data_IF_233655707737
#
_entry.id   IF_233655707737
#
_cell.length_a   1.000
_cell.length_b   1.000
_cell.length_c   1.000
_cell.angle_alpha   90.00
_cell.angle_beta   90.00
_cell.angle_gamma   90.00
#
_symmetry.space_group_name_H-M   'P 1'
#
loop_
_entity.id
_entity.type
_entity.pdbx_description
1 polymer ?
#
# COMPACT_ATOMS: atom_id res chain seq x y z
N UNK A 1 34.45 21.90 2.19
CA UNK A 1 35.86 21.66 2.50
C UNK A 1 36.58 21.86 1.28
N UNK A 2 37.90 21.77 1.36
CA UNK A 2 38.73 22.55 0.59
C UNK A 2 39.65 21.39 -0.63
N UNK A 3 39.30 20.45 0.17
CA UNK A 3 40.68 19.48 -1.10
C UNK A 3 39.31 18.20 -1.74
N UNK A 4 40.26 17.43 -2.76
CA UNK A 4 39.73 16.47 -3.30
C UNK A 4 39.72 15.04 -2.39
N UNK A 5 38.88 14.27 -2.62
CA UNK A 5 38.78 13.13 -1.88
C UNK A 5 38.83 11.71 -2.42
N UNK A 6 38.80 10.51 -2.65
CA UNK A 6 39.10 9.46 -3.66
C UNK A 6 37.61 9.03 -3.15
N UNK A 7 36.54 9.33 -3.98
CA UNK A 7 35.28 8.50 -4.28
C UNK A 7 35.60 7.54 -5.23
N UNK A 8 34.86 6.36 -4.54
CA UNK A 8 34.47 5.15 -5.41
C UNK A 8 33.12 5.28 -6.37
N UNK A 9 33.16 4.88 -7.55
CA UNK A 9 31.92 4.44 -8.60
C UNK A 9 32.12 3.39 -9.22
N UNK A 10 30.75 3.32 -9.70
CA UNK A 10 29.75 1.77 -9.96
C UNK A 10 29.54 2.24 -11.46
N UNK A 11 29.81 1.33 -12.03
CA UNK A 11 29.13 1.63 -13.54
C UNK A 11 28.88 2.79 -13.95
N UNK A 12 30.41 3.39 -13.93
CA UNK A 12 30.59 4.85 -14.06
C UNK A 12 29.48 5.83 -13.55
N UNK A 13 28.98 5.84 -12.39
CA UNK A 13 28.06 6.42 -11.71
C UNK A 13 28.84 6.67 -9.75
N UNK A 14 27.84 7.95 -9.58
CA UNK A 14 27.78 8.38 -8.26
C UNK A 14 26.28 8.60 -7.91
N UNK A 15 25.98 8.94 -7.13
CA UNK A 15 24.52 9.46 -6.92
C UNK A 15 24.67 10.56 -5.47
N UNK A 16 24.00 11.57 -5.84
CA UNK A 16 23.88 12.60 -4.78
C UNK A 16 22.61 12.59 -4.49
N UNK A 17 22.41 12.62 -2.98
CA UNK A 17 20.77 12.18 -2.05
C UNK A 17 20.62 13.28 -0.85
N UNK A 18 19.27 13.79 -0.96
CA UNK A 18 19.19 14.60 -0.01
C UNK A 18 17.86 14.11 1.14
N UNK A 19 17.94 12.90 0.97
CA UNK A 19 16.47 12.17 1.39
C UNK A 19 17.25 10.42 2.36
N UNK A 20 16.99 9.91 3.56
CA UNK A 20 17.52 8.79 3.58
C UNK A 20 16.76 7.32 2.98
N UNK A 21 15.71 8.08 2.42
CA UNK A 21 14.56 6.93 2.42
C UNK A 21 14.91 6.92 0.48
N UNK A 22 14.45 5.83 0.11
CA UNK A 22 14.67 4.90 -0.80
C UNK A 22 13.20 5.23 -1.55
N UNK A 23 12.72 6.22 -2.12
CA UNK A 23 11.85 5.92 -3.39
C UNK A 23 12.32 5.65 -4.57
N UNK A 24 12.13 4.48 -5.62
CA UNK A 24 12.20 3.97 -6.53
C UNK A 24 12.55 5.13 -7.12
N UNK A 25 13.66 5.77 -7.58
CA UNK A 25 13.82 6.68 -8.51
C UNK A 25 13.44 6.70 -9.99
N UNK A 26 13.10 7.46 -10.61
CA UNK A 26 13.17 7.31 -12.34
C UNK A 26 14.42 6.88 -12.67
N UNK A 27 14.51 5.96 -14.03
CA UNK A 27 15.25 5.36 -14.40
C UNK A 27 16.63 6.63 -14.89
N UNK A 28 17.94 6.19 -15.21
CA UNK A 28 18.74 7.03 -15.42
C UNK A 28 18.75 7.47 -17.04
N UNK A 29 19.01 8.27 -17.69
CA UNK A 29 19.26 8.06 -18.94
C UNK A 29 17.72 8.59 -19.68
N UNK A 30 16.42 9.66 -18.45
CA UNK A 30 15.20 10.03 -18.59
C UNK A 30 15.59 11.53 -18.70
N UNK A 31 15.99 12.25 -17.52
CA UNK A 31 16.45 13.61 -17.93
C UNK A 31 17.94 14.06 -17.10
N UNK A 32 18.37 14.87 -17.92
CA UNK A 32 19.82 15.53 -17.61
C UNK A 32 20.82 16.08 -19.15
N UNK A 33 22.11 15.29 -18.69
CA UNK A 33 23.03 15.18 -19.70
C UNK A 33 24.12 14.20 -19.65
N UNK A 34 25.00 13.95 -20.33
CA UNK A 34 26.18 13.07 -20.06
C UNK A 34 26.91 13.31 -18.98
N UNK A 35 26.95 14.20 -17.96
CA UNK A 35 27.51 14.34 -16.83
C UNK A 35 26.39 14.29 -15.67
N UNK A 36 25.08 15.09 -15.52
CA UNK A 36 24.22 14.79 -14.44
C UNK A 36 22.68 14.42 -15.16
N UNK A 37 22.05 13.71 -13.97
CA UNK A 37 20.92 13.46 -14.48
C UNK A 37 20.24 13.47 -13.36
N UNK A 38 18.79 13.64 -13.47
CA UNK A 38 17.83 13.78 -12.26
C UNK A 38 17.09 12.57 -12.12
N UNK A 39 17.33 11.42 -11.15
CA UNK A 39 16.70 10.41 -11.01
C UNK A 39 15.47 10.47 -10.04
N UNK A 40 15.54 11.86 -9.03
CA UNK A 40 14.35 11.20 -8.49
C UNK A 40 13.76 13.27 -7.94
N UNK A 41 12.73 14.10 -6.75
CA UNK A 41 12.87 15.29 -6.63
C UNK A 41 13.77 15.68 -5.74
N UNK A 42 14.72 13.98 -4.88
CA UNK A 42 15.82 14.30 -3.81
C UNK A 42 16.91 13.58 -4.34
N UNK A 43 16.96 13.43 -5.45
CA UNK A 43 18.01 12.20 -5.85
C UNK A 43 18.89 12.79 -7.01
N UNK A 44 20.05 12.87 -7.59
CA UNK A 44 20.36 12.95 -8.95
C UNK A 44 21.52 12.19 -9.04
N UNK A 45 21.77 11.66 -10.27
CA UNK A 45 22.82 10.69 -10.48
C UNK A 45 24.12 11.42 -11.16
N UNK A 46 25.61 11.54 -11.05
CA UNK A 46 26.61 12.04 -11.98
C UNK A 46 27.30 10.75 -12.32
N UNK A 47 27.96 11.27 -13.85
CA UNK A 47 28.33 10.15 -14.39
C UNK A 47 29.74 10.76 -14.57
N UNK A 48 30.49 9.63 -14.55
CA UNK A 48 32.34 9.46 -14.55
C UNK A 48 32.59 8.95 -16.01
N UNK A 49 33.69 9.17 -16.75
CA UNK A 49 34.65 7.94 -17.61
C UNK A 49 34.76 6.91 -16.78
N UNK A 50 35.33 6.76 -16.19
CA UNK A 50 35.57 5.69 -15.06
C UNK A 50 34.34 4.97 -14.60
N UNK A 51 34.89 3.51 -15.50
CA UNK A 51 33.49 2.74 -14.93
C UNK A 51 33.26 2.39 -13.64
N UNK A 52 34.30 1.50 -13.46
CA UNK A 52 34.11 0.85 -11.71
C UNK A 52 35.76 1.58 -11.09
N UNK A 53 36.16 2.41 -10.30
CA UNK A 53 37.43 2.34 -9.63
C UNK A 53 37.12 4.13 -8.86
N UNK A 54 38.71 4.64 -8.45
CA UNK A 54 38.47 5.85 -7.88
C UNK A 54 38.72 6.93 -8.66
N UNK A 55 37.89 8.37 -8.54
CA UNK A 55 37.56 9.24 -9.03
C UNK A 55 38.42 10.15 -7.54
N UNK A 56 38.34 11.71 -8.43
CA UNK A 56 38.71 12.39 -6.94
C UNK A 56 37.44 13.39 -7.11
N UNK A 57 36.85 13.30 -5.75
CA UNK A 57 36.03 14.37 -5.82
C UNK A 57 36.12 15.30 -4.86
N UNK A 58 35.47 16.42 -5.18
CA UNK A 58 35.11 17.69 -3.82
C UNK A 58 33.55 18.11 -4.18
N UNK A 59 33.15 18.42 -2.77
CA UNK A 59 31.93 19.11 -2.93
C UNK A 59 32.02 20.65 -2.27
N UNK A 60 31.56 21.38 -2.80
CA UNK A 60 31.60 22.92 -2.15
C UNK A 60 30.27 23.52 -1.78
N UNK A 61 29.39 23.79 -0.92
CA UNK A 61 28.81 24.43 -0.69
C UNK A 61 28.77 25.98 -0.52
N UNK A 62 27.77 26.78 -1.50
CA UNK A 62 27.85 28.11 -1.06
C UNK A 62 26.51 28.81 -0.87
N UNK A 63 26.83 29.84 -0.42
CA UNK A 63 25.49 30.79 -0.22
C UNK A 63 24.90 31.33 -1.26
N UNK A 64 25.32 31.40 -2.47
CA UNK A 64 24.86 31.99 -3.96
C UNK A 64 25.15 31.05 -4.76
N UNK A 65 25.14 31.68 -6.24
CA UNK A 65 25.10 30.95 -7.58
C UNK A 65 27.01 31.45 -7.66
N UNK A 66 27.75 30.74 -8.11
CA UNK A 66 29.26 31.14 -8.98
C UNK A 66 29.21 32.08 -9.80
N UNK A 67 29.61 33.10 -9.63
CA UNK A 67 29.82 34.28 -10.80
C UNK A 67 30.32 33.85 -12.22
N UNK A 68 31.60 32.76 -11.95
CA UNK A 68 31.96 32.25 -13.51
C UNK A 68 32.17 31.01 -13.25
N UNK A 69 32.27 30.29 -13.94
CA UNK A 69 32.34 28.87 -14.73
C UNK A 69 33.97 29.07 -14.96
N UNK A 70 34.71 28.27 -13.73
CA UNK A 70 36.45 28.54 -13.85
C UNK A 70 36.85 27.51 -15.44
N UNK A 71 37.87 28.14 -15.92
CA UNK A 71 38.31 27.55 -17.84
C UNK A 71 38.61 26.26 -17.43
N UNK A 72 39.53 25.82 -16.31
CA UNK A 72 39.86 24.75 -16.38
C UNK A 72 39.10 23.31 -15.97
N UNK A 73 37.88 23.20 -16.35
CA UNK A 73 36.97 21.95 -16.78
C UNK A 73 36.30 21.86 -17.82
N UNK A 74 36.35 20.30 -18.11
CA UNK A 74 35.97 20.18 -19.75
C UNK A 74 34.66 20.15 -19.52
N UNK A 75 33.55 19.70 -18.81
CA UNK A 75 32.01 19.45 -18.92
C UNK A 75 31.77 19.84 -17.65
N UNK A 76 30.50 20.92 -17.61
CA UNK A 76 29.63 21.62 -16.45
C UNK A 76 28.20 21.29 -16.83
N UNK A 77 27.96 20.87 -16.13
CA UNK A 77 26.04 20.39 -15.97
C UNK A 77 25.72 20.78 -14.31
N UNK A 78 24.63 21.20 -14.33
CA UNK A 78 23.61 21.43 -13.30
C UNK A 78 22.41 21.24 -13.40
N UNK A 79 21.67 20.47 -12.40
CA UNK A 79 20.22 20.97 -12.04
C UNK A 79 19.91 20.63 -10.37
N UNK A 80 18.20 20.60 -10.13
CA UNK A 80 17.82 21.36 -8.96
C UNK A 80 17.34 19.80 -8.16
N UNK A 81 17.73 20.13 -6.80
CA UNK A 81 17.52 19.26 -6.02
C UNK A 81 16.58 19.87 -5.27
N UNK A 82 15.37 19.15 -4.53
CA UNK A 82 14.87 19.34 -2.97
C UNK A 82 15.60 18.64 -1.98
N UNK A 83 15.59 19.16 -1.16
CA UNK A 83 16.47 18.95 0.54
C UNK A 83 15.77 19.48 1.48
N UNK A 84 14.34 18.89 1.92
CA UNK A 84 13.83 19.68 2.71
C UNK A 84 14.33 19.54 4.24
N UNK A 85 15.17 18.43 4.62
CA UNK A 85 16.33 18.58 6.14
C UNK A 85 17.73 19.43 6.17
N UNK A 86 17.77 19.93 5.11
CA UNK A 86 19.30 19.94 4.96
C UNK A 86 20.31 19.72 4.91
N UNK A 87 20.68 18.35 4.72
CA UNK A 87 21.41 16.84 4.20
C UNK A 87 21.24 16.51 3.26
N UNK A 88 22.72 16.46 2.59
CA UNK A 88 23.23 16.15 1.80
C UNK A 88 24.30 14.87 1.58
N UNK A 89 23.88 13.80 0.39
CA UNK A 89 25.17 12.82 0.82
C UNK A 89 25.59 12.33 -0.67
N UNK A 90 26.38 12.22 -0.77
CA UNK A 90 27.41 11.48 -2.20
C UNK A 90 27.55 10.03 -1.97
N UNK A 91 27.56 8.62 -2.66
CA UNK A 91 27.31 7.49 -2.82
C UNK A 91 27.61 6.77 -3.86
N UNK A 92 28.61 5.78 -4.33
CA UNK A 92 28.70 5.09 -5.31
C UNK A 92 27.05 4.44 -5.84
N UNK A 93 26.80 3.55 -6.85
CA UNK A 93 25.54 2.75 -6.73
C UNK A 93 25.60 1.96 -6.01
N UNK A 94 26.83 1.52 -5.70
CA UNK A 94 26.66 0.05 -4.35
C UNK A 94 26.33 0.19 -3.18
N UNK A 95 26.59 1.52 -2.86
CA UNK A 95 26.14 2.43 -1.69
C UNK A 95 27.48 2.75 -0.63
N UNK A 96 29.13 2.58 -1.71
CA UNK A 96 29.97 3.41 -1.01
C UNK A 96 30.36 4.98 -0.81
N UNK A 97 30.54 5.17 0.24
CA UNK A 97 30.82 6.59 0.50
C UNK A 97 32.07 6.78 1.35
N UNK A 98 32.67 7.87 1.08
CA UNK A 98 33.45 8.46 1.68
C UNK A 98 32.95 9.34 2.88
N UNK A 99 33.78 8.75 4.01
CA UNK A 99 32.61 9.61 5.32
C UNK A 99 32.61 11.03 5.12
N UNK A 100 33.60 11.60 3.87
CA UNK A 100 33.30 13.18 4.29
C UNK A 100 32.08 13.80 3.62
N UNK A 101 31.26 12.74 2.89
CA UNK A 101 30.44 12.81 1.67
C UNK A 101 29.33 12.23 2.86
N UNK A 102 29.20 11.54 3.63
CA UNK A 102 27.70 10.88 4.49
C UNK A 102 27.45 11.44 4.87
N UNK A 103 27.22 13.03 5.20
CA UNK A 103 26.36 13.88 6.03
C UNK A 103 26.77 15.53 5.97
N UNK A 104 26.36 15.99 4.34
CA UNK A 104 26.62 17.32 4.68
C UNK A 104 26.09 18.43 4.53
N UNK A 105 26.15 19.12 5.89
CA UNK A 105 25.03 19.75 6.01
C UNK A 105 24.94 21.41 4.39
N UNK A 106 23.94 21.34 4.18
CA UNK A 106 23.36 22.26 3.62
C UNK A 106 22.05 23.16 3.84
N UNK A 107 21.93 24.20 3.53
CA UNK A 107 20.32 24.60 3.73
C UNK A 107 19.36 24.32 3.27
N UNK A 108 18.34 23.98 3.82
CA UNK A 108 17.09 23.00 3.66
C UNK A 108 16.47 24.02 2.76
N UNK A 109 15.55 23.23 1.79
CA UNK A 109 15.05 23.82 0.62
C UNK A 109 15.26 23.38 -1.00
N UNK A 110 15.23 24.57 -1.66
CA UNK A 110 15.51 23.89 -3.23
C UNK A 110 17.47 24.02 -3.36
N UNK A 111 17.97 22.97 -4.00
CA UNK A 111 19.08 23.23 -4.29
C UNK A 111 19.38 23.49 -5.65
N UNK A 112 20.81 23.75 -6.14
CA UNK A 112 21.27 23.79 -7.22
C UNK A 112 22.50 22.90 -6.90
N UNK A 113 22.62 21.75 -7.86
CA UNK A 113 23.60 21.48 -7.87
C UNK A 113 24.44 21.40 -9.50
N UNK A 114 25.83 21.94 -8.89
CA UNK A 114 26.66 22.05 -10.27
C UNK A 114 27.46 21.07 -10.65
N UNK A 115 27.77 20.37 -11.61
CA UNK A 115 29.08 19.48 -11.62
C UNK A 115 30.04 19.54 -12.17
N UNK A 116 31.25 19.70 -12.07
CA UNK A 116 31.94 20.08 -12.96
C UNK A 116 32.90 19.05 -13.06
N UNK A 117 33.69 18.95 -14.13
CA UNK A 117 34.34 17.71 -14.41
C UNK A 117 35.75 17.69 -15.64
N UNK A 118 36.39 16.87 -15.21
CA UNK A 118 37.83 17.24 -15.98
C UNK A 118 38.33 16.05 -15.69
N UNK A 119 39.42 15.82 -16.98
CA UNK A 119 40.24 14.63 -17.21
C UNK A 119 38.88 13.41 -17.36
N UNK A 120 38.03 13.59 -18.06
CA UNK A 120 37.23 12.35 -18.46
C UNK A 120 37.76 11.43 -19.22
N UNK A 121 38.81 11.31 -19.57
CA UNK A 121 39.40 9.77 -20.09
C UNK A 121 38.92 8.70 -20.32
N UNK A 122 38.20 8.44 -21.05
CA UNK A 122 37.79 6.96 -21.36
C UNK A 122 38.71 5.78 -20.94
N UNK A 123 37.65 4.93 -20.04
CA UNK A 123 38.94 3.64 -19.72
C UNK A 123 39.56 2.92 -20.29
N UNK A 124 39.20 2.65 -21.48
CA UNK A 124 40.02 1.92 -22.23
C UNK A 124 41.07 2.74 -23.12
N UNK A 125 41.39 3.79 -23.06
CA UNK A 125 42.20 4.92 -23.40
C UNK A 125 43.01 5.28 -22.53
N UNK A 126 42.79 5.12 -21.07
CA UNK A 126 43.14 6.04 -19.82
C UNK A 126 44.80 4.62 -19.70
N UNK A 127 45.93 5.66 -19.26
CA UNK A 127 47.18 5.12 -18.93
C UNK A 127 47.32 5.79 -17.46
N UNK A 128 48.31 4.98 -17.08
CA UNK A 128 49.08 4.88 -15.87
C UNK A 128 49.65 6.73 -15.54
N UNK A 129 49.72 7.34 -16.60
CA UNK A 129 50.58 8.56 -16.74
C UNK A 129 49.35 9.55 -16.65
N UNK A 130 48.12 9.04 -16.91
CA UNK A 130 47.52 10.04 -16.80
C UNK A 130 46.53 10.69 -15.68
N UNK A 131 46.19 12.17 -15.68
CA UNK A 131 45.52 12.40 -14.37
C UNK A 131 44.25 11.78 -13.84
N UNK A 132 43.81 11.59 -12.81
CA UNK A 132 43.12 11.03 -12.21
C UNK A 132 41.50 11.85 -12.55
N UNK A 133 40.84 11.27 -13.09
CA UNK A 133 39.66 11.45 -12.96
C UNK A 133 38.89 13.09 -12.25
N UNK A 134 37.87 13.98 -12.48
CA UNK A 134 38.19 14.63 -11.29
C UNK A 134 36.98 15.69 -11.49
N UNK A 135 36.36 15.31 -10.39
CA UNK A 135 34.95 15.82 -10.08
C UNK A 135 34.59 16.72 -8.87
N UNK A 136 33.88 17.89 -9.36
CA UNK A 136 33.73 18.83 -8.27
C UNK A 136 31.97 19.34 -8.29
N UNK A 137 31.16 18.82 -7.14
CA UNK A 137 29.88 19.11 -7.04
C UNK A 137 29.95 20.63 -6.47
N UNK A 138 29.38 21.64 -6.57
CA UNK A 138 29.10 23.18 -6.24
C UNK A 138 27.46 23.13 -5.39
N UNK A 139 27.18 23.49 -4.53
CA UNK A 139 26.19 23.27 -4.19
C UNK A 139 25.38 24.75 -3.73
N UNK A 140 24.08 25.31 -3.86
CA UNK A 140 23.85 26.56 -3.09
C UNK A 140 22.04 26.32 -3.23
N UNK A 141 21.74 27.05 -2.39
CA UNK A 141 20.33 27.69 -2.27
C UNK A 141 19.71 28.27 -3.34
N UNK A 142 18.87 28.32 -3.89
CA UNK A 142 17.75 28.59 -4.99
C UNK A 142 15.96 28.87 -4.92
N UNK A 143 15.68 29.50 -5.30
CA UNK A 143 13.53 29.71 -5.34
C UNK A 143 13.67 29.52 -6.14
N UNK A 144 14.11 29.18 -7.01
CA UNK A 144 14.04 28.83 -8.60
C UNK A 144 13.86 26.97 -9.71
N UNK A 145 13.49 26.48 -9.72
CA UNK A 145 13.77 25.39 -10.33
C UNK A 145 13.31 25.71 -11.81
N UNK A 146 14.61 25.02 -12.33
CA UNK A 146 14.65 25.79 -14.01
C UNK A 146 14.67 24.44 -14.74
N UNK A 147 15.05 23.48 -14.46
CA UNK A 147 15.30 22.13 -15.33
C UNK A 147 17.00 22.05 -14.91
N UNK A 148 17.45 20.86 -15.68
CA UNK A 148 18.51 20.86 -16.00
C UNK A 148 18.97 21.15 -17.01
N UNK A 149 20.47 22.01 -17.23
CA UNK A 149 21.20 22.47 -18.11
C UNK A 149 22.96 22.06 -18.31
N UNK A 150 23.09 21.98 -19.36
CA UNK A 150 24.68 21.48 -20.00
C UNK A 150 25.03 23.17 -20.34
N UNK A 151 26.18 23.37 -19.61
CA UNK A 151 26.67 24.39 -19.11
C UNK A 151 28.18 25.18 -20.41
N UNK A 152 28.60 23.11 -20.03
CA UNK A 152 30.00 22.96 -21.32
C UNK A 152 29.48 21.68 -21.36
N UNK A 153 30.04 21.03 -22.52
CA UNK A 153 30.17 19.73 -23.15
C UNK A 153 31.74 19.43 -23.33
N UNK A 154 32.31 18.23 -22.87
CA UNK A 154 33.64 17.69 -23.26
C UNK A 154 33.58 17.21 -24.68
N UNK A 155 32.63 17.14 -25.76
CA UNK A 155 32.26 16.65 -26.86
C UNK A 155 32.85 15.58 -26.74
N UNK A 156 33.58 14.59 -25.78
CA UNK A 156 33.84 12.82 -25.63
C UNK A 156 32.75 12.18 -26.14
N UNK A 157 31.61 12.81 -25.70
CA UNK A 157 30.17 11.37 -25.53
C UNK A 157 29.20 12.18 -26.93
N UNK A 158 28.62 11.06 -27.72
CA UNK A 158 27.47 11.60 -28.58
C UNK A 158 26.42 11.62 -27.69
N UNK A 159 25.87 13.24 -28.46
CA UNK A 159 24.81 13.37 -27.90
C UNK A 159 23.77 12.68 -27.80
N UNK A 160 23.39 12.62 -26.20
CA UNK A 160 22.26 11.82 -25.82
C UNK A 160 21.08 12.54 -25.62
N UNK A 161 19.96 12.17 -26.59
CA UNK A 161 18.63 12.73 -26.56
C UNK A 161 17.78 12.71 -25.02
N UNK A 162 17.56 13.57 -24.27
CA UNK A 162 16.45 13.22 -23.52
C UNK A 162 15.11 12.77 -23.77
N UNK A 163 14.67 11.46 -22.86
CA UNK A 163 13.22 10.78 -23.15
C UNK A 163 11.98 11.81 -22.31
N UNK A 164 11.79 13.04 -22.35
CA UNK A 164 11.25 13.67 -21.69
C UNK A 164 9.84 13.54 -21.95
N UNK A 165 9.01 12.59 -22.68
CA UNK A 165 7.87 11.99 -22.37
C UNK A 165 8.11 11.11 -21.72
N UNK A 166 9.30 10.24 -20.99
CA UNK A 166 9.24 9.11 -20.32
C UNK A 166 9.22 9.91 -18.95
N UNK A 167 10.31 10.92 -18.77
CA UNK A 167 11.06 11.59 -18.05
C UNK A 167 9.61 12.24 -17.10
N UNK A 168 7.91 12.63 -18.00
CA UNK A 168 6.98 13.39 -17.73
C UNK A 168 6.25 12.25 -17.01
N UNK A 169 6.31 10.90 -17.73
CA UNK A 169 5.50 9.95 -17.55
C UNK A 169 5.64 9.46 -15.58
N UNK A 170 6.89 9.01 -15.49
CA UNK A 170 7.61 9.06 -13.75
C UNK A 170 7.28 10.06 -13.01
N UNK A 171 7.00 11.33 -13.54
CA UNK A 171 7.20 12.82 -12.54
C UNK A 171 5.46 12.86 -11.82
N UNK A 172 4.40 12.46 -13.37
CA UNK A 172 3.17 12.71 -13.06
C UNK A 172 2.95 11.10 -11.97
N UNK A 173 3.56 10.01 -12.18
CA UNK A 173 3.09 9.07 -11.23
C UNK A 173 3.66 9.40 -10.16
N UNK A 174 5.02 10.04 -9.85
CA UNK A 174 5.21 10.23 -8.41
C UNK A 174 5.01 11.78 -7.95
N UNK A 175 4.79 12.13 -8.16
CA UNK A 175 3.32 13.67 -7.66
C UNK A 175 2.18 13.09 -7.25
N UNK A 176 1.40 12.24 -7.55
CA UNK A 176 0.49 11.37 -7.60
C UNK A 176 0.45 9.90 -6.62
N UNK A 177 1.36 9.58 -6.52
CA UNK A 177 1.86 8.48 -5.63
C UNK A 177 1.55 9.31 -3.79
N UNK A 178 0.37 8.26 -3.13
CA UNK A 178 0.45 8.81 -2.10
C UNK A 178 1.47 8.28 -0.79
N UNK A 179 1.96 9.58 -0.16
CA UNK A 179 3.00 9.86 0.79
C UNK A 179 2.36 8.69 1.80
N UNK A 180 3.55 7.94 1.98
CA UNK A 180 3.46 7.28 3.32
C UNK A 180 3.57 7.71 4.75
N UNK A 181 2.94 7.14 5.56
CA UNK A 181 2.94 7.97 7.22
C UNK A 181 4.92 8.20 7.46
N UNK A 182 5.65 7.95 6.98
CA UNK A 182 7.29 8.04 7.21
C UNK A 182 7.44 9.32 6.14
N UNK A 183 7.23 9.64 5.21
CA UNK A 183 6.82 11.26 4.48
C UNK A 183 6.43 11.95 4.66
N UNK A 184 6.65 13.09 5.52
CA UNK A 184 6.64 14.26 6.65
C UNK A 184 5.05 14.73 6.06
N UNK A 185 4.39 13.97 6.23
CA UNK A 185 3.25 15.64 5.61
C UNK A 185 3.54 16.53 6.50
N UNK A 186 4.19 17.07 6.16
CA UNK A 186 4.50 18.63 6.70
C UNK A 186 3.55 19.56 5.97
N UNK A 187 2.62 20.15 6.63
CA UNK A 187 1.85 20.62 5.94
C UNK A 187 2.46 22.12 5.18
N UNK A 188 3.59 22.67 5.65
CA UNK A 188 4.20 23.60 5.54
C UNK A 188 5.33 24.09 4.92
N UNK A 189 5.55 23.03 4.29
CA UNK A 189 6.53 22.86 3.34
C UNK A 189 6.94 24.07 2.12
N UNK A 190 7.92 24.59 2.02
CA UNK A 190 8.54 25.54 1.05
C UNK A 190 7.94 25.67 0.09
N UNK A 191 7.24 26.39 -0.39
CA UNK A 191 6.42 27.18 -1.82
C UNK A 191 7.25 27.75 -2.58
N UNK A 192 7.84 26.76 -3.88
CA UNK A 192 8.89 27.57 -4.95
C UNK A 192 8.34 27.86 -5.79
N UNK A 193 8.97 28.23 -6.80
CA UNK A 193 8.12 29.01 -8.63
C UNK A 193 9.39 27.46 -9.44
N UNK A 194 8.95 27.11 -10.39
CA UNK A 194 9.09 26.33 -11.33
C UNK A 194 9.04 27.42 -12.14
N UNK A 195 10.22 27.16 -13.14
CA UNK A 195 10.30 28.05 -14.82
C UNK A 195 10.54 27.18 -15.60
N UNK A 196 10.14 27.70 -16.86
CA UNK A 196 10.67 26.77 -17.83
C UNK A 196 10.60 28.12 -19.35
N UNK A 197 11.55 27.82 -20.11
CA UNK A 197 11.40 28.68 -21.22
C UNK A 197 10.52 28.03 -22.29
N UNK A 198 9.77 29.17 -23.06
CA UNK A 198 8.88 28.24 -24.02
C UNK A 198 9.48 28.33 -25.60
N UNK A 199 8.58 27.10 -25.73
CA UNK A 199 9.40 27.16 -27.61
C UNK A 199 8.63 28.20 -28.30
N UNK A 200 7.37 28.92 -28.37
CA UNK A 200 6.86 29.87 -28.71
C UNK A 200 5.96 30.48 -27.87
N UNK A 201 5.76 31.91 -27.86
CA UNK A 201 5.31 33.46 -26.49
C UNK A 201 3.98 32.94 -26.29
N UNK A 202 3.62 32.02 -27.15
CA UNK A 202 1.93 31.68 -26.26
C UNK A 202 1.85 30.16 -26.89
N UNK A 203 2.21 29.72 -26.11
CA UNK A 203 2.09 28.16 -26.17
C UNK A 203 0.24 27.96 -26.18
N UNK A 204 -0.36 27.17 -26.56
CA UNK A 204 -1.65 26.33 -26.16
C UNK A 204 -0.99 25.43 -25.74
N UNK A 205 -2.14 25.87 -24.48
CA UNK A 205 -2.36 24.68 -23.30
C UNK A 205 -3.41 24.22 -23.28
N UNK A 206 -3.79 22.62 -22.81
CA UNK A 206 -4.88 21.74 -22.40
C UNK A 206 -5.51 22.89 -20.97
N UNK A 207 -7.00 23.15 -21.42
CA UNK A 207 -7.51 23.61 -20.34
C UNK A 207 -7.37 22.31 -18.88
N UNK A 208 -7.83 21.58 -19.24
CA UNK A 208 -7.73 20.07 -18.00
C UNK A 208 -6.59 18.88 -18.70
N UNK A 209 -6.02 18.52 -17.53
CA UNK A 209 -5.38 17.20 -17.79
C UNK A 209 -5.61 16.51 -17.17
N UNK A 210 -5.95 15.04 -17.85
CA UNK A 210 -6.79 13.97 -16.96
C UNK A 210 -5.14 13.12 -16.43
N UNK A 211 -5.30 12.78 -14.86
CA UNK A 211 -4.53 11.92 -14.11
C UNK A 211 -5.09 10.58 -13.52
N UNK A 212 -5.71 9.83 -14.47
CA UNK A 212 -6.38 8.52 -13.58
C UNK A 212 -7.76 9.36 -12.60
N UNK A 213 -7.97 8.71 -12.04
CA UNK A 213 -8.87 9.69 -10.79
C UNK A 213 -8.84 10.75 -10.37
N UNK A 214 -7.73 11.46 -10.99
CA UNK A 214 -7.67 12.96 -10.76
C UNK A 214 -7.54 13.82 -11.98
N UNK A 215 -7.56 15.40 -12.17
CA UNK A 215 -7.86 16.16 -13.17
C UNK A 215 -7.17 17.27 -12.33
N UNK A 216 -6.24 18.22 -13.54
CA UNK A 216 -5.18 19.25 -13.22
C UNK A 216 -6.03 20.21 -14.06
N UNK A 217 -6.81 20.94 -13.93
CA UNK A 217 -7.53 22.38 -14.33
C UNK A 217 -6.36 23.65 -14.33
N UNK A 218 -6.35 24.36 -15.93
CA UNK A 218 -5.57 25.07 -16.06
C UNK A 218 -6.68 26.38 -16.30
N UNK A 219 -6.83 27.02 -15.53
CA UNK A 219 -8.06 28.04 -15.88
C UNK A 219 -6.99 29.25 -16.42
N UNK A 220 -7.65 30.00 -17.17
CA UNK A 220 -7.23 31.77 -17.50
C UNK A 220 -7.77 32.64 -16.73
N UNK A 221 -7.01 33.25 -15.82
CA UNK A 221 -7.58 34.37 -14.52
C UNK A 221 -7.23 35.92 -15.38
N UNK A 222 -6.22 36.42 -16.17
CA UNK A 222 -5.86 36.98 -17.09
C UNK A 222 -5.33 36.91 -18.27
N UNK A 223 -4.55 37.92 -18.81
CA UNK A 223 -4.15 37.81 -20.04
C UNK A 223 -2.53 36.72 -20.23
N UNK A 224 -2.12 36.70 -19.09
CA UNK A 224 -1.42 35.95 -19.10
C UNK A 224 -0.70 35.27 -18.13
N UNK A 225 -2.12 35.01 -17.06
CA UNK A 225 -1.89 34.47 -15.96
C UNK A 225 -2.92 33.31 -15.83
N UNK A 226 -2.52 31.74 -15.44
CA UNK A 226 -3.66 31.00 -15.32
C UNK A 226 -3.54 30.20 -13.93
N UNK A 227 -4.71 29.76 -13.49
CA UNK A 227 -4.81 29.31 -12.21
C UNK A 227 -4.26 27.39 -12.50
N UNK A 228 -3.57 27.03 -11.79
CA UNK A 228 -3.23 25.49 -11.39
C UNK A 228 -3.68 24.80 -10.36
N UNK A 229 -4.89 24.41 -10.54
CA UNK A 229 -5.47 23.66 -9.36
C UNK A 229 -5.72 21.81 -9.78
N UNK A 230 -5.75 20.86 -8.35
CA UNK A 230 -5.99 19.83 -8.67
C UNK A 230 -7.50 20.00 -8.46
N UNK A 231 -8.07 18.86 -8.82
CA UNK A 231 -9.17 18.04 -8.56
C UNK A 231 -9.50 16.84 -8.87
N UNK A 232 -10.18 16.05 -7.94
CA UNK A 232 -10.45 14.66 -7.63
C UNK A 232 -12.17 14.53 -6.94
N UNK A 233 -12.51 13.39 -7.20
CA UNK A 233 -13.48 12.72 -6.49
C UNK A 233 -13.72 12.35 -5.76
N UNK A 234 -13.04 12.48 -4.50
CA UNK A 234 -13.25 11.16 -3.44
C UNK A 234 -11.48 11.12 -3.37
N UNK A 235 -10.31 11.34 -3.75
CA UNK A 235 -8.99 10.88 -4.09
C UNK A 235 -8.62 11.69 -3.33
N UNK A 236 -7.18 11.94 -2.47
CA UNK A 236 -6.10 12.73 -1.55
C UNK A 236 -5.53 13.58 -3.12
N UNK A 237 -5.91 14.97 -2.88
CA UNK A 237 -4.96 15.85 -3.94
C UNK A 237 -3.70 15.73 -3.76
N UNK A 238 -2.83 16.03 -4.48
CA UNK A 238 -0.96 16.31 -4.26
C UNK A 238 -1.14 17.42 -3.64
N UNK A 239 -1.50 18.18 -4.17
CA UNK A 239 -1.96 20.25 -3.70
C UNK A 239 -3.10 19.82 -3.64
N UNK A 240 -3.34 21.05 -2.13
CA UNK A 240 -4.97 21.26 -2.52
C UNK A 240 -5.04 22.98 -2.06
N UNK A 241 -3.87 23.65 -2.68
CA UNK A 241 -3.71 25.20 -3.07
C UNK A 241 -3.72 25.48 -4.42
N UNK A 242 -4.11 26.12 -5.03
CA UNK A 242 -3.85 26.39 -6.34
C UNK A 242 -2.38 27.20 -6.30
N UNK A 243 -1.78 26.75 -7.35
CA UNK A 243 -0.68 27.82 -7.81
C UNK A 243 -1.28 28.31 -9.09
N UNK A 244 -0.04 29.55 -9.43
CA UNK A 244 -0.24 30.45 -10.48
C UNK A 244 0.38 30.54 -11.22
N UNK A 245 0.35 30.24 -12.85
CA UNK A 245 0.84 30.34 -13.81
C UNK A 245 1.17 31.35 -14.21
N UNK A 246 2.45 32.21 -14.64
CA UNK A 246 2.52 33.15 -15.25
C UNK A 246 3.22 33.29 -16.70
N UNK A 247 2.83 33.52 -17.75
CA UNK A 247 3.44 33.52 -19.14
C UNK A 247 3.78 34.77 -19.73
N UNK A 248 5.55 35.26 -19.15
CA UNK A 248 6.36 36.79 -19.80
C UNK A 248 7.18 36.12 -21.23
N UNK A 249 6.47 36.80 -22.66
CA UNK A 249 7.38 36.70 -23.38
C UNK A 249 7.55 35.36 -23.65
N UNK A 250 9.05 34.40 -23.26
CA UNK A 250 9.56 33.06 -23.92
C UNK A 250 9.46 32.33 -22.17
N UNK A 251 9.08 32.94 -21.38
CA UNK A 251 9.53 32.37 -19.90
C UNK A 251 8.06 31.68 -19.24
N UNK A 252 7.59 30.53 -18.88
CA UNK A 252 6.48 30.25 -17.93
C UNK A 252 7.08 30.16 -16.31
N UNK A 253 5.95 30.88 -15.58
CA UNK A 253 6.79 30.39 -14.00
C UNK A 253 5.44 30.12 -13.55
N UNK A 254 5.34 28.34 -13.13
CA UNK A 254 4.27 28.70 -12.24
C UNK A 254 4.95 28.45 -10.64
N UNK A 255 4.16 29.60 -9.97
CA UNK A 255 4.26 30.07 -8.96
C UNK A 255 3.51 29.29 -7.30
N UNK A 256 4.09 29.33 -6.50
CA UNK A 256 3.16 28.55 -5.41
C UNK A 256 3.20 26.91 -5.25
N UNK A 257 4.11 26.00 -5.99
CA UNK A 257 4.62 24.95 -5.91
C UNK A 257 4.81 24.48 -4.59
N UNK A 258 4.51 23.44 -4.44
CA UNK A 258 5.58 22.86 -2.72
C UNK A 258 6.50 22.08 -3.77
N UNK A 259 7.38 22.70 -2.61
CA UNK A 259 9.05 22.64 -3.08
C UNK A 259 9.64 20.84 -3.58
N UNK A 260 8.69 19.89 -2.55
CA UNK A 260 9.08 18.64 -3.21
C UNK A 260 8.11 18.40 -4.70
N UNK A 261 7.28 18.57 -5.01
CA UNK A 261 6.89 18.51 -6.20
C UNK A 261 7.85 19.56 -7.50
N UNK A 262 8.63 20.52 -6.96
CA UNK A 262 8.86 21.21 -8.11
C UNK A 262 10.07 21.07 -9.08
N UNK A 263 10.52 19.83 -9.16
CA UNK A 263 11.60 19.11 -10.01
C UNK A 263 10.33 17.90 -10.82
N UNK A 264 9.64 17.34 -10.34
CA UNK A 264 8.66 16.58 -10.94
C UNK A 264 7.80 17.59 -11.85
N UNK A 265 7.07 18.90 -11.39
CA UNK A 265 6.20 19.68 -12.33
C UNK A 265 7.08 20.34 -13.45
N UNK A 266 8.42 20.17 -13.12
CA UNK A 266 8.77 20.68 -14.03
C UNK A 266 9.10 19.88 -15.11
N UNK A 267 9.50 18.26 -15.26
CA UNK A 267 9.43 17.50 -16.12
C UNK A 267 8.10 17.58 -16.61
N UNK A 268 7.13 17.63 -15.79
CA UNK A 268 5.97 17.49 -16.76
C UNK A 268 5.54 18.87 -17.63
N UNK A 269 5.78 19.56 -17.14
CA UNK A 269 6.04 21.38 -17.96
C UNK A 269 7.07 20.89 -19.35
N UNK A 270 7.93 20.47 -19.04
CA UNK A 270 9.12 20.13 -20.12
C UNK A 270 8.22 19.39 -21.44
N UNK A 271 7.58 18.26 -21.05
CA UNK A 271 6.49 17.87 -22.04
C UNK A 271 5.42 18.10 -22.35
N UNK A 272 4.39 19.10 -21.00
CA UNK A 272 3.07 19.89 -21.80
C UNK A 272 3.80 20.98 -22.85
N UNK A 273 4.65 21.52 -22.91
CA UNK A 273 4.98 22.68 -23.85
C UNK A 273 5.82 22.28 -24.98
N UNK A 274 5.89 20.82 -25.54
CA UNK A 274 6.53 20.31 -26.30
C UNK A 274 5.29 19.35 -27.18
N UNK A 275 4.25 19.46 -26.46
CA UNK A 275 3.08 18.23 -26.98
C UNK A 275 2.15 19.40 -27.48
N UNK A 276 1.31 18.68 -28.64
CA UNK A 276 -0.08 18.90 -29.51
C UNK A 276 -0.86 18.88 -28.12
N UNK A 277 -2.08 20.22 -28.71
CA UNK A 277 -2.59 20.80 -26.86
C UNK A 277 -4.04 19.17 -27.20
N UNK A 278 -4.49 18.90 -28.03
CA UNK A 278 -5.20 17.95 -28.54
C UNK A 278 -5.14 16.44 -27.94
N UNK A 279 -3.45 15.79 -27.69
CA UNK A 279 -3.34 14.57 -27.85
C UNK A 279 -3.54 14.57 -26.26
N UNK A 280 -3.84 13.13 -25.94
CA UNK A 280 -3.81 13.23 -24.24
C UNK A 280 -2.66 12.96 -23.68
N UNK A 281 -1.71 13.55 -22.75
CA UNK A 281 -1.02 13.40 -22.05
C UNK A 281 -0.52 11.67 -21.90
N UNK A 282 1.51 11.99 -21.72
CA UNK A 282 1.86 10.08 -22.23
C UNK A 282 1.73 9.48 -20.69
N UNK A 283 1.03 9.92 -19.44
CA UNK A 283 0.97 9.24 -18.53
C UNK A 283 -0.03 8.22 -18.28
N UNK A 284 -1.36 8.92 -19.35
CA UNK A 284 -3.13 8.48 -19.16
C UNK A 284 -2.73 7.32 -19.12
N UNK A 285 -2.26 6.50 -20.49
CA UNK A 285 -2.43 5.67 -20.76
C UNK A 285 -2.06 4.62 -19.44
N UNK A 286 -0.87 4.81 -19.26
CA UNK A 286 -0.45 4.26 -17.92
C UNK A 286 -1.19 4.35 -16.64
N UNK A 287 -1.77 5.41 -16.73
CA UNK A 287 -2.42 5.24 -15.40
C UNK A 287 -4.22 4.38 -15.39
N UNK A 288 -4.61 4.26 -16.60
CA UNK A 288 -5.56 3.60 -16.88
C UNK A 288 -5.21 2.03 -17.21
N UNK A 289 -4.35 1.83 -17.42
CA UNK A 289 -3.97 0.48 -17.48
C UNK A 289 -3.69 -0.55 -15.99
N UNK A 290 -3.25 0.80 -14.92
CA UNK A 290 -2.67 0.45 -13.65
C UNK A 290 -4.78 0.24 -13.05
N UNK A 291 -5.33 1.31 -13.06
CA UNK A 291 -6.57 1.31 -12.62
C UNK A 291 -7.46 0.38 -13.12
N UNK A 292 -7.10 -0.34 -14.45
CA UNK A 292 -7.58 -1.45 -14.60
C UNK A 292 -7.03 -2.48 -14.21
N UNK A 293 -5.80 -2.86 -13.81
CA UNK A 293 -5.05 -4.22 -12.74
C UNK A 293 -5.56 -4.01 -11.51
N UNK A 294 -5.95 -2.97 -10.73
CA UNK A 294 -6.39 -2.77 -9.72
C UNK A 294 -8.09 -3.30 -9.49
N UNK A 295 -8.56 -2.59 -10.51
CA UNK A 295 -10.30 -3.42 -10.36
C UNK A 295 -10.15 -5.06 -10.40
N UNK A 296 -9.21 -5.67 -11.79
CA UNK A 296 -8.95 -6.92 -11.83
C UNK A 296 -8.65 -7.74 -10.42
N UNK A 297 -7.25 -6.66 -9.79
CA UNK A 297 -7.20 -7.28 -8.09
C UNK A 297 -7.87 -7.36 -7.57
N UNK A 298 -8.58 -6.69 -7.11
CA UNK A 298 -9.91 -6.47 -6.62
C UNK A 298 -11.22 -7.25 -6.66
N UNK A 299 -11.59 -7.54 -7.70
CA UNK A 299 -12.51 -8.61 -7.99
C UNK A 299 -11.68 -10.11 -7.89
N UNK A 300 -10.50 -9.93 -8.29
CA UNK A 300 -9.93 -11.50 -8.13
C UNK A 300 -10.03 -11.87 -6.31
N UNK A 301 -9.61 -11.06 -5.67
CA UNK A 301 -9.55 -10.79 -4.48
C UNK A 301 -11.49 -11.04 -3.85
N UNK A 302 -12.26 -10.16 -4.15
CA UNK A 302 -13.48 -10.31 -3.72
C UNK A 302 -13.81 -11.52 -4.15
N UNK A 303 -13.53 -12.50 -5.66
CA UNK A 303 -14.08 -13.85 -5.53
C UNK A 303 -13.82 -14.70 -4.85
N UNK A 304 -12.31 -14.24 -4.92
CA UNK A 304 -11.59 -15.44 -3.88
C UNK A 304 -12.20 -15.45 -2.28
N UNK A 305 -12.38 -14.26 -1.81
CA UNK A 305 -13.49 -14.38 -0.61
C UNK A 305 -14.98 -14.63 -0.77
N UNK A 306 -15.24 -14.68 -2.25
CA UNK A 306 -16.79 -15.09 -1.92
C UNK A 306 -16.94 -16.59 -2.21
N UNK A 307 -15.86 -17.22 -2.86
CA UNK A 307 -15.26 -18.39 -2.87
C UNK A 307 -15.04 -19.72 -1.51
N UNK A 308 -14.16 -18.57 -0.71
CA UNK A 308 -13.70 -19.22 0.45
C UNK A 308 -14.85 -19.38 1.59
N UNK A 309 -15.62 -18.03 1.10
CA UNK A 309 -16.79 -18.03 2.00
C UNK A 309 -18.09 -19.02 1.64
N UNK A 310 -18.80 -18.97 0.27
CA UNK A 310 -19.57 -20.35 -0.38
C UNK A 310 -18.57 -21.63 0.62
N UNK A 311 -17.25 -22.21 0.14
CA UNK A 311 -16.64 -23.32 0.83
C UNK A 311 -16.72 -23.38 2.47
N UNK A 312 -16.51 -22.06 3.07
CA UNK A 312 -17.18 -22.47 4.60
C UNK A 312 -18.28 -23.08 5.19
N UNK A 313 -19.44 -22.39 4.15
CA UNK A 313 -21.11 -22.40 4.22
C UNK A 313 -21.38 -23.65 3.40
N UNK A 314 -20.31 -24.67 3.29
CA UNK A 314 -21.43 -25.98 2.53
C UNK A 314 -21.47 -25.75 1.04
N UNK A 315 -20.99 -24.87 0.47
CA UNK A 315 -21.15 -24.55 -1.05
C UNK A 315 -21.76 -23.60 -1.43
N UNK A 316 -22.58 -22.58 -0.35
CA UNK A 316 -23.63 -21.65 -0.95
C UNK A 316 -23.01 -20.23 0.37
N UNK A 317 -22.96 -18.87 -0.15
CA UNK A 317 -23.05 -18.02 0.09
C UNK A 317 -24.25 -18.14 1.69
N UNK A 318 -23.73 -17.08 3.20
CA UNK A 318 -25.05 -17.78 4.22
C UNK A 318 -25.44 -16.11 4.23
N UNK A 319 -26.72 -16.40 4.20
CA UNK A 319 -27.83 -14.86 4.71
C UNK A 319 -27.31 -14.25 6.06
N UNK A 320 -27.82 -12.91 5.77
CA UNK A 320 -27.19 -12.25 7.10
C UNK A 320 -27.46 -12.66 8.24
N UNK A 321 -28.59 -13.24 8.30
CA UNK A 321 -29.03 -14.29 9.82
C UNK A 321 -28.31 -15.05 10.37
N UNK A 322 -27.78 -15.69 9.00
CA UNK A 322 -26.90 -17.00 9.21
C UNK A 322 -25.50 -16.25 9.75
N UNK A 323 -24.97 -15.46 9.12
CA UNK A 323 -23.72 -14.59 9.15
C UNK A 323 -23.07 -14.21 10.72
N UNK A 324 -24.36 -13.50 11.55
CA UNK A 324 -23.86 -13.09 12.55
C UNK A 324 -23.89 -14.40 13.64
N UNK A 325 -24.90 -15.59 13.20
CA UNK A 325 -24.05 -16.89 13.97
C UNK A 325 -23.03 -17.51 14.55
N UNK A 326 -22.37 -17.25 15.80
CA UNK A 326 -21.80 -18.44 15.62
C UNK A 326 -21.12 -20.05 15.32
N UNK A 327 -19.92 -20.55 15.57
CA UNK A 327 -19.04 -21.32 14.55
C UNK A 327 -19.91 -22.49 14.28
N UNK A 328 -20.89 -22.77 15.21
CA UNK A 328 -21.04 -24.23 14.85
C UNK A 328 -22.03 -24.17 13.40
N UNK A 329 -23.08 -23.13 12.86
CA UNK A 329 -23.57 -22.83 11.90
C UNK A 329 -23.04 -23.21 10.85
N UNK A 330 -21.60 -22.33 10.50
CA UNK A 330 -20.64 -23.30 9.26
C UNK A 330 -20.54 -24.46 9.54
N UNK A 331 -20.54 -24.93 10.66
CA UNK A 331 -19.97 -26.54 11.26
C UNK A 331 -21.19 -27.46 10.79
N UNK A 332 -22.35 -26.93 10.93
CA UNK A 332 -23.55 -27.58 10.81
C UNK A 332 -23.73 -27.45 9.15
N UNK A 333 -23.59 -26.48 8.26
CA UNK A 333 -23.32 -26.31 7.41
C UNK A 333 -22.66 -27.17 6.24
N UNK A 334 -21.35 -27.34 6.54
CA UNK A 334 -20.71 -28.21 6.15
C UNK A 334 -20.89 -29.84 6.35
N UNK A 335 -22.08 -30.17 7.19
CA UNK A 335 -22.73 -31.42 7.67
C UNK A 335 -23.64 -31.84 6.40
N UNK A 336 -24.89 -30.56 6.83
CA UNK A 336 -25.99 -30.51 5.59
C UNK A 336 -26.36 -29.20 6.12
N UNK A 337 -26.04 -28.31 4.90
CA UNK A 337 -26.40 -27.08 4.25
C UNK A 337 -27.69 -27.04 3.80
N UNK A 338 -28.63 -28.31 3.28
CA UNK A 338 -29.83 -28.22 3.57
C UNK A 338 -30.95 -28.00 4.52
N UNK A 339 -30.43 -28.63 5.77
CA UNK A 339 -31.21 -28.81 6.95
C UNK A 339 -30.87 -27.46 7.68
N UNK A 340 -29.51 -26.61 7.56
CA UNK A 340 -29.29 -25.66 8.42
C UNK A 340 -30.51 -24.41 7.32
N UNK A 341 -30.68 -24.44 6.83
CA UNK A 341 -31.52 -23.90 5.29
C UNK A 341 -32.80 -23.74 5.83
N UNK A 342 -33.39 -25.18 6.27
CA UNK A 342 -34.91 -25.32 6.54
C UNK A 342 -34.68 -24.71 8.32
N UNK A 343 -33.86 -24.89 9.21
CA UNK A 343 -33.90 -24.48 10.60
C UNK A 343 -34.04 -23.06 10.30
N UNK A 344 -33.26 -22.55 9.69
CA UNK A 344 -33.33 -20.84 9.68
C UNK A 344 -34.74 -20.31 8.65
N UNK A 345 -35.09 -21.17 8.27
CA UNK A 345 -36.68 -21.13 7.71
C UNK A 345 -37.75 -21.21 8.78
N UNK A 346 -37.76 -21.67 9.50
CA UNK A 346 -38.65 -22.39 10.57
C UNK A 346 -38.91 -21.01 11.76
N UNK A 347 -40.73 -20.83 11.99
CA UNK A 347 -40.41 -19.94 13.27
C UNK A 347 -39.91 -20.20 14.16
N UNK A 348 -39.70 -18.89 15.48
CA UNK A 348 -39.47 -18.93 16.74
C UNK A 348 -39.40 -19.95 17.34
N UNK A 349 -40.53 -20.23 17.44
CA UNK A 349 -41.21 -21.23 18.44
C UNK A 349 -40.99 -22.61 18.04
N UNK A 350 -41.30 -23.12 16.89
CA UNK A 350 -40.19 -24.09 16.25
C UNK A 350 -38.78 -24.67 16.13
N UNK A 351 -37.94 -23.42 16.03
CA UNK A 351 -36.56 -23.34 16.25
C UNK A 351 -36.19 -24.05 17.92
N UNK A 352 -37.39 -23.01 19.17
CA UNK A 352 -37.38 -23.33 20.58
C UNK A 352 -37.35 -25.01 20.48
N UNK A 353 -38.60 -25.96 19.44
CA UNK A 353 -38.94 -27.19 19.85
C UNK A 353 -38.35 -28.02 19.12
N UNK A 354 -37.41 -27.71 18.00
CA UNK A 354 -36.23 -28.82 17.69
C UNK A 354 -35.30 -28.42 18.59
N UNK A 355 -34.62 -27.47 19.09
CA UNK A 355 -33.30 -27.14 20.31
C UNK A 355 -33.48 -28.06 21.31
N UNK A 356 -34.54 -27.96 21.69
CA UNK A 356 -35.36 -29.36 23.00
C UNK A 356 -35.43 -30.41 22.77
N UNK A 357 -36.02 -30.78 21.16
CA UNK A 357 -35.88 -31.95 21.21
C UNK A 357 -34.90 -32.97 20.63
N UNK A 358 -34.03 -32.10 20.15
CA UNK A 358 -32.40 -32.31 20.04
C UNK A 358 -31.44 -32.61 21.31
N UNK A 359 -31.62 -31.74 22.33
CA UNK A 359 -30.87 -31.67 23.34
C UNK A 359 -31.11 -32.92 24.08
N UNK A 360 -32.41 -33.36 24.50
CA UNK A 360 -32.91 -34.62 25.00
C UNK A 360 -32.64 -35.95 24.29
N UNK A 361 -32.35 -35.68 22.65
CA UNK A 361 -31.80 -37.05 22.14
C UNK A 361 -30.34 -37.11 22.44
N UNK A 362 -29.45 -35.66 22.81
CA UNK A 362 -28.19 -35.94 22.93
C UNK A 362 -28.23 -36.33 24.34
N UNK A 363 -28.63 -35.47 24.85
CA UNK A 363 -28.69 -36.28 26.86
C UNK A 363 -28.95 -37.92 26.33
N UNK A 364 -29.94 -38.70 26.18
CA UNK A 364 -30.12 -39.64 26.06
C UNK A 364 -28.85 -40.98 25.28
N UNK A 365 -28.28 -40.14 24.41
CA UNK A 365 -27.11 -41.05 23.60
C UNK A 365 -26.16 -41.10 24.62
N UNK A 366 -25.69 -39.67 24.65
CA UNK A 366 -24.66 -40.26 26.46
C UNK A 366 -24.96 -40.71 27.70
N UNK A 367 -26.25 -41.02 27.75
CA UNK A 367 -26.78 -41.56 29.14
C UNK A 367 -26.64 -40.37 30.25
N UNK A 368 -26.65 -39.10 29.70
CA UNK A 368 -26.98 -38.24 30.93
C UNK A 368 -28.45 -38.06 30.97
N UNK A 369 -29.57 -38.37 30.74
CA UNK A 369 -31.01 -38.16 30.87
C UNK A 369 -30.57 -39.60 32.30
N UNK A 370 -29.89 -39.98 32.58
CA UNK A 370 -29.95 -40.59 34.19
C UNK A 370 -29.84 -40.40 35.37
N UNK A 371 -29.34 -38.76 34.87
CA UNK A 371 -28.36 -37.76 35.83
C UNK A 371 -29.52 -37.08 36.38
N UNK A 372 -30.07 -37.23 37.60
CA UNK A 372 -31.08 -36.44 38.20
C UNK A 372 -31.08 -35.07 37.66
N UNK A 373 -30.13 -34.47 38.12
CA UNK A 373 -29.57 -33.27 37.93
C UNK A 373 -29.98 -32.51 36.77
N UNK A 374 -29.33 -33.45 35.48
CA UNK A 374 -29.58 -33.29 34.24
C UNK A 374 -30.97 -33.31 33.53
N UNK A 375 -31.72 -34.57 34.30
CA UNK A 375 -32.94 -34.94 33.83
C UNK A 375 -34.26 -33.55 34.34
N UNK A 376 -34.01 -33.39 35.44
CA UNK A 376 -34.87 -32.45 36.18
C UNK A 376 -34.70 -30.86 35.24
N UNK A 377 -33.39 -30.26 34.70
CA UNK A 377 -32.93 -29.56 34.34
C UNK A 377 -33.50 -29.74 32.93
N UNK A 378 -33.89 -30.97 32.10
CA UNK A 378 -34.39 -31.01 30.68
C UNK A 378 -36.03 -30.73 31.26
N UNK A 379 -36.61 -31.26 32.04
CA UNK A 379 -37.90 -31.15 32.51
C UNK A 379 -38.76 -29.97 32.79
N UNK A 380 -37.88 -29.35 33.12
CA UNK A 380 -37.76 -28.22 33.91
C UNK A 380 -38.15 -27.15 32.52
N UNK A 381 -37.32 -27.37 31.07
CA UNK A 381 -37.36 -26.50 30.01
C UNK A 381 -38.61 -27.12 29.31
N UNK A 382 -38.92 -28.62 29.15
CA UNK A 382 -39.84 -29.03 28.51
C UNK A 382 -41.08 -28.37 28.90
N UNK A 383 -41.59 -28.40 30.25
CA UNK A 383 -42.39 -27.99 30.60
C UNK A 383 -42.42 -26.07 29.97
N UNK A 384 -41.73 -25.70 29.87
CA UNK A 384 -41.43 -24.57 29.40
C UNK A 384 -41.32 -23.31 30.25
N UNK A 385 -40.43 -23.66 31.42
CA UNK A 385 -40.02 -23.02 32.06
C UNK A 385 -38.63 -22.56 31.85
N UNK A 386 -37.75 -21.73 32.70
CA UNK A 386 -36.36 -21.30 32.24
C UNK A 386 -35.51 -22.56 32.45
N UNK A 387 -34.39 -22.95 32.39
CA UNK A 387 -33.30 -23.71 32.59
C UNK A 387 -32.80 -22.95 34.20
N UNK A 388 -32.31 -24.05 34.78
CA UNK A 388 -32.05 -23.76 36.26
C UNK A 388 -30.52 -22.72 36.32
N UNK A 389 -30.67 -21.70 37.16
CA UNK A 389 -29.90 -20.83 37.32
C UNK A 389 -28.26 -21.40 37.07
N UNK A 390 -28.09 -22.57 37.77
CA UNK A 390 -26.63 -23.22 38.06
C UNK A 390 -26.22 -23.71 36.40
N UNK A 391 -26.85 -23.66 35.31
CA UNK A 391 -26.67 -24.05 33.90
C UNK A 391 -26.81 -22.66 33.35
N UNK A 392 -26.80 -21.62 33.48
CA UNK A 392 -26.74 -20.22 33.12
C UNK A 392 -25.51 -19.45 33.53
N UNK A 393 -25.27 -18.40 31.65
CA UNK A 393 -24.34 -17.69 32.46
C UNK A 393 -22.78 -18.13 32.85
N UNK A 394 -22.42 -17.38 33.58
CA UNK A 394 -20.89 -17.75 34.72
C UNK A 394 -20.58 -19.21 35.26
N UNK A 395 -21.98 -19.58 35.59
CA UNK A 395 -22.54 -20.81 36.57
C UNK A 395 -22.34 -22.09 35.78
N UNK A 396 -22.43 -21.97 34.26
CA UNK A 396 -22.62 -23.24 33.32
C UNK A 396 -20.95 -23.59 33.19
N UNK A 397 -19.89 -23.08 33.27
CA UNK A 397 -18.68 -23.91 33.61
C UNK A 397 -18.83 -24.79 34.89
N UNK A 398 -19.01 -24.73 36.19
CA UNK A 398 -19.08 -25.63 36.95
C UNK A 398 -19.68 -26.65 37.08
N UNK A 399 -21.30 -26.99 36.42
CA UNK A 399 -21.57 -27.97 35.53
C UNK A 399 -21.08 -28.58 34.09
N UNK A 400 -20.25 -27.90 32.89
CA UNK A 400 -19.58 -28.56 32.64
C UNK A 400 -18.55 -29.36 32.92
N UNK A 401 -17.55 -28.80 34.22
CA UNK A 401 -16.59 -29.15 34.52
C UNK A 401 -17.39 -30.57 35.76
N UNK A 402 -18.45 -30.67 36.26
CA UNK A 402 -19.32 -31.86 36.88
C UNK A 402 -19.22 -32.81 36.18
N UNK A 403 -20.07 -32.70 34.87
CA UNK A 403 -19.98 -33.68 33.67
C UNK A 403 -18.66 -34.50 33.22
N UNK A 404 -17.27 -33.26 33.49
CA UNK A 404 -15.72 -34.11 32.76
C UNK A 404 -15.22 -34.97 33.82
N UNK A 405 -15.00 -34.70 34.91
CA UNK A 405 -14.42 -34.85 36.04
C UNK A 405 -15.35 -35.93 37.40
N UNK A 406 -16.58 -35.41 37.27
CA UNK A 406 -17.41 -36.74 38.30
C UNK A 406 -17.13 -38.29 37.96
N UNK A 407 -16.77 -39.09 39.11
CA UNK A 407 -16.63 -40.06 38.68
C UNK A 407 -18.22 -41.16 38.52
N UNK A 408 -19.01 -40.62 38.78
CA UNK A 408 -20.20 -41.03 38.87
C UNK A 408 -21.10 -40.95 37.29
N UNK A 409 -20.49 -39.69 36.66
CA UNK A 409 -20.66 -39.31 35.07
C UNK A 409 -20.28 -40.91 34.06
N UNK A 410 -21.23 -41.35 33.34
CA UNK A 410 -21.36 -42.30 32.50
C UNK A 410 -20.22 -41.93 31.25
N UNK A 411 -19.27 -43.10 31.04
CA UNK A 411 -17.90 -42.42 30.37
C UNK A 411 -17.66 -43.03 28.91
N UNK A 412 -17.71 -42.47 28.08
CA UNK A 412 -18.19 -43.24 26.61
C UNK A 412 -17.63 -42.27 25.57
N UNK A 413 -16.66 -43.38 24.64
CA UNK A 413 -16.58 -42.34 23.57
C UNK A 413 -17.03 -42.45 21.85
N UNK A 414 -16.29 -41.50 21.29
CA UNK A 414 -17.15 -41.49 19.98
C UNK A 414 -15.81 -41.27 19.11
N UNK A 415 -15.82 -41.23 17.40
CA UNK A 415 -15.11 -40.45 16.68
C UNK A 415 -15.74 -39.33 16.28
N UNK A 416 -15.88 -38.10 15.87
CA UNK A 416 -15.83 -37.07 15.53
C UNK A 416 -16.46 -37.75 13.83
N UNK A 417 -16.91 -36.74 13.10
CA UNK A 417 -17.63 -37.04 11.95
C UNK A 417 -15.61 -36.07 11.50
N UNK A 418 -15.52 -36.77 10.18
CA UNK A 418 -14.19 -36.07 9.85
C UNK A 418 -13.43 -35.72 10.98
N UNK A 419 -13.08 -36.19 12.07
CA UNK A 419 -11.83 -36.12 13.39
C UNK A 419 -11.49 -37.00 13.80
N UNK A 420 -11.27 -36.60 14.83
CA UNK A 420 -10.26 -37.30 15.58
C UNK A 420 -11.05 -38.46 17.11
N UNK A 421 -10.76 -39.78 16.44
CA UNK A 421 -11.63 -40.33 17.85
C UNK A 421 -11.40 -40.30 18.93
N UNK A 422 -12.04 -40.92 19.54
CA UNK A 422 -11.95 -41.02 21.53
C UNK A 422 -12.40 -39.81 21.85
N UNK A 423 -12.96 -38.66 21.26
CA UNK A 423 -13.68 -37.70 22.01
C UNK A 423 -14.87 -38.46 23.01
N UNK A 424 -14.94 -37.76 24.76
CA UNK A 424 -15.91 -37.95 25.77
C UNK A 424 -17.14 -37.62 24.82
N UNK A 425 -18.50 -38.62 24.96
CA UNK A 425 -19.21 -38.63 24.54
C UNK A 425 -20.51 -37.34 25.30
N UNK A 426 -20.06 -37.60 26.26
CA UNK A 426 -21.08 -36.70 27.36
C UNK A 426 -20.23 -34.90 27.46
N UNK A 427 -19.19 -34.99 26.58
CA UNK A 427 -18.37 -33.43 26.79
C UNK A 427 -19.45 -32.94 25.58
N UNK A 428 -19.41 -33.73 25.08
CA UNK A 428 -20.15 -33.59 23.24
C UNK A 428 -21.69 -33.01 23.56
N UNK A 429 -22.58 -33.97 24.00
CA UNK A 429 -23.55 -33.79 24.44
C UNK A 429 -24.34 -32.87 25.30
N UNK A 430 -23.55 -32.35 26.66
CA UNK A 430 -24.23 -32.08 27.48
C UNK A 430 -24.53 -30.32 26.67
N UNK A 431 -23.58 -29.90 26.08
CA UNK A 431 -23.87 -28.38 25.54
C UNK A 431 -25.10 -28.06 25.09
N UNK A 432 -25.51 -29.34 24.74
CA UNK A 432 -27.04 -29.27 24.14
C UNK A 432 -28.47 -28.86 25.08
N UNK A 433 -27.81 -28.88 26.01
CA UNK A 433 -28.63 -28.32 27.10
C UNK A 433 -28.67 -27.10 27.46
N UNK A 434 -27.12 -26.64 27.76
CA UNK A 434 -27.24 -25.69 27.78
C UNK A 434 -27.51 -24.46 26.83
N UNK A 435 -27.45 -24.62 25.73
CA UNK A 435 -27.62 -24.09 24.30
C UNK A 435 -29.31 -23.43 24.64
N UNK A 436 -29.90 -24.17 25.40
CA UNK A 436 -31.39 -23.89 25.37
C UNK A 436 -31.81 -22.04 26.03
N UNK A 437 -31.13 -21.98 26.84
CA UNK A 437 -30.97 -20.35 27.26
C UNK A 437 -30.21 -19.62 26.52
N UNK A 438 -30.14 -19.35 25.87
CA UNK A 438 -29.60 -18.94 24.28
C UNK A 438 -30.75 -17.89 24.06
N UNK A 439 -31.01 -16.45 24.04
CA UNK A 439 -32.13 -15.77 23.17
C UNK A 439 -32.52 -15.49 22.21
N UNK A 440 -31.72 -16.16 21.55
CA UNK A 440 -31.72 -16.29 19.87
C UNK A 440 -32.38 -17.77 19.64
N UNK A 441 -33.54 -18.05 19.29
CA UNK A 441 -34.29 -19.48 19.30
C UNK A 441 -33.03 -20.21 17.74
N UNK A 442 -32.94 -19.80 16.59
CA UNK A 442 -32.07 -20.16 15.40
C UNK A 442 -30.71 -20.24 16.54
N UNK A 443 -30.29 -19.65 17.44
CA UNK A 443 -29.24 -19.92 17.93
C UNK A 443 -29.14 -21.57 18.42
N UNK A 444 -29.65 -20.98 19.78
CA UNK A 444 -30.16 -22.22 19.84
C UNK A 444 -30.69 -23.71 19.36
N UNK A 445 -31.45 -23.55 18.23
CA UNK A 445 -31.86 -24.88 17.69
C UNK A 445 -30.53 -25.36 16.57
N UNK A 446 -29.34 -24.35 16.00
CA UNK A 446 -28.38 -24.97 15.27
C UNK A 446 -27.32 -25.54 15.78
N UNK A 447 -27.30 -24.87 17.60
CA UNK A 447 -26.05 -25.10 18.22
C UNK A 447 -26.72 -27.00 19.11
N UNK A 448 -28.02 -26.85 18.89
CA UNK A 448 -28.36 -28.02 20.27
C UNK A 448 -28.49 -29.19 19.00
N UNK A 449 -28.80 -29.05 17.29
CA UNK A 449 -29.09 -29.94 16.70
C UNK A 449 -27.36 -29.99 16.17
N UNK A 450 -26.29 -29.61 15.89
CA UNK A 450 -24.93 -29.52 15.98
C UNK A 450 -24.58 -30.27 17.01
N UNK A 451 -24.32 -30.31 17.85
CA UNK A 451 -23.72 -30.74 19.40
C UNK A 451 -24.20 -32.23 19.68
N UNK A 452 -25.88 -32.61 19.32
CA UNK A 452 -26.19 -33.65 19.56
C UNK A 452 -25.86 -34.24 18.12
N UNK A 453 -25.42 -33.91 17.15
CA UNK A 453 -25.02 -34.85 15.90
C UNK A 453 -23.65 -35.04 16.19
N UNK A 454 -23.02 -34.21 16.75
CA UNK A 454 -21.69 -34.77 17.73
C UNK A 454 -21.38 -35.73 18.58
N UNK A 455 -22.50 -35.46 19.59
CA UNK A 455 -22.66 -36.51 20.31
C UNK A 455 -22.86 -38.09 19.77
N UNK A 456 -23.67 -38.11 18.51
CA UNK A 456 -24.23 -39.29 18.07
C UNK A 456 -22.64 -39.90 17.34
N UNK A 457 -21.51 -39.48 17.07
CA UNK A 457 -20.12 -39.83 16.49
C UNK A 457 -20.38 -40.30 14.87
N UNK A 458 -19.13 -40.29 14.19
CA UNK A 458 -19.19 -40.41 12.58
C UNK A 458 -20.29 -41.67 12.20
N UNK A 459 -20.51 -42.65 13.12
CA UNK A 459 -21.30 -43.93 12.68
C UNK A 459 -22.87 -43.44 12.74
N UNK A 460 -22.89 -42.02 13.58
CA UNK A 460 -25.03 -41.88 13.97
C UNK A 460 -25.14 -40.63 13.58
N UNK A 461 -24.15 -39.93 13.53
CA UNK A 461 -24.55 -37.98 13.11
C UNK A 461 -25.75 -38.02 11.90
N UNK A 462 -25.25 -38.71 10.41
CA UNK A 462 -26.37 -38.97 9.59
C UNK A 462 -27.95 -39.17 9.75
N UNK A 463 -27.74 -40.36 10.67
CA UNK A 463 -29.18 -40.89 10.96
C UNK A 463 -30.00 -39.91 11.39
N UNK A 464 -29.00 -38.93 12.84
CA UNK A 464 -29.70 -37.96 13.82
C UNK A 464 -29.70 -37.00 12.66
N UNK A 465 -29.69 -36.47 11.87
CA UNK A 465 -29.78 -35.18 11.12
C UNK A 465 -30.59 -35.27 10.47
N UNK A 466 -31.30 -36.49 9.45
CA UNK A 466 -32.18 -37.23 8.87
C UNK A 466 -33.57 -37.16 9.73
N UNK A 467 -33.35 -37.03 10.65
CA UNK A 467 -34.60 -37.44 12.10
C UNK A 467 -34.92 -36.25 12.81
N UNK A 468 -34.31 -34.85 12.36
CA UNK A 468 -34.29 -33.66 12.80
C UNK A 468 -36.04 -33.36 12.40
N UNK A 469 -36.60 -32.67 13.62
CA UNK A 469 -38.33 -32.81 13.49
C UNK A 469 -38.23 -31.26 12.39
N UNK A 470 -38.74 -30.81 11.01
CA UNK A 470 -38.87 -30.42 10.75
C UNK A 470 -40.37 -29.41 9.66
N UNK A 471 -41.09 -30.68 10.11
CA UNK A 471 -42.93 -30.38 9.47
C UNK A 471 -43.67 -30.37 10.67
N UNK A 472 -44.83 -30.05 10.83
CA UNK A 472 -45.84 -29.87 11.80
C UNK A 472 -46.50 -30.91 11.95
N UNK A 473 -45.98 -32.23 12.39
CA UNK A 473 -46.35 -33.51 13.30
C UNK A 473 -46.72 -33.41 14.73
#
# INVERSE_FOLDING_TARGET
MNGFVRQFVDYCQYQVRSAPYWRTGMGIYLAGDSLLHVSSPTECTGFAATHTGWIELRVVIRDSEPVQIPSGWDAVSELTLWCPRGVLSVHSMMGSTADEFAALSVPPGLLRVRAHARNRIDESTRTAADPPEQHELVVWPVTEETGPATLRTDGTRPAWAPQRDKAAEYAMLDVIRPYDAHEERDPELPRVTVVRRLPTPTPSLAGRLPVGDREVHLTRTGEHTLEWRWVAAGAALPDDRAGVVRIDGRTLRHEGVIGRHAVMLGLIWDHLLTKAPDAPPVWEPVLQARAAEERERAERTRRLRAQQEASAWGGSAPTERLRVLSGHAQALARLDRRLLDRLAALPADRQRTVAVWAARRALRVAGLDQVDWIAAALEAVEAGGPLPAGLTGESSGAASRRVLFDPGMPHTTVTLPGGPPNFSQQALAFPALLVLSSADPLAAAVDAVYTTAMAHGADGYAAFLADVPLDDD
#
